data_IF_856550717799
#
_entry.id   IF_856550717799
#
_cell.length_a   1.000
_cell.length_b   1.000
_cell.length_c   1.000
_cell.angle_alpha   90.00
_cell.angle_beta   90.00
_cell.angle_gamma   90.00
#
_symmetry.space_group_name_H-M   'P 1'
#
loop_
_entity.id
_entity.type
_entity.pdbx_description
1 polymer ?
#
# COMPACT_ATOMS: atom_id res chain seq x y z
N UNK A 1 -11.97 11.74 38.52
CA UNK A 1 -11.78 11.73 37.09
C UNK A 1 -10.62 10.85 37.06
N UNK A 2 -10.27 10.05 36.52
CA UNK A 2 -8.58 10.24 36.34
C UNK A 2 -7.92 11.28 35.08
N UNK A 3 -7.66 11.94 35.19
CA UNK A 3 -6.74 12.87 34.05
C UNK A 3 -6.04 12.24 33.49
N UNK A 4 -6.24 11.83 32.21
CA UNK A 4 -5.76 10.80 31.62
C UNK A 4 -4.29 11.55 30.87
N UNK A 5 -3.24 11.41 31.02
CA UNK A 5 -1.92 12.19 31.04
C UNK A 5 -1.06 11.34 29.58
N UNK A 6 -1.06 12.55 28.72
CA UNK A 6 -0.11 12.21 27.44
C UNK A 6 0.99 11.87 27.87
N UNK A 7 1.29 10.34 27.42
CA UNK A 7 2.53 9.50 27.38
C UNK A 7 3.89 10.14 27.02
N UNK A 8 3.70 11.27 25.87
CA UNK A 8 4.49 11.54 25.15
C UNK A 8 4.80 13.50 25.51
N UNK A 9 3.33 14.08 25.11
CA UNK A 9 4.00 15.45 25.64
C UNK A 9 3.50 15.72 27.11
N UNK A 10 2.52 15.16 28.39
CA UNK A 10 2.80 15.18 29.42
C UNK A 10 2.05 16.27 29.73
N UNK A 11 0.86 16.62 28.77
CA UNK A 11 -0.17 17.21 28.85
C UNK A 11 -1.63 16.43 29.36
N UNK A 12 -2.45 17.04 30.28
CA UNK A 12 -3.88 16.11 30.21
C UNK A 12 -5.09 16.21 29.19
N UNK A 13 -5.73 15.21 29.35
CA UNK A 13 -6.44 14.88 28.37
C UNK A 13 -6.75 14.18 27.12
N UNK A 14 -5.48 13.55 26.89
CA UNK A 14 -5.30 12.56 25.80
C UNK A 14 -4.01 11.54 26.36
N UNK A 15 -3.94 10.48 25.41
CA UNK A 15 -2.74 9.12 25.57
C UNK A 15 -1.62 9.54 25.21
N UNK A 16 -1.41 9.56 24.11
CA UNK A 16 -0.16 9.78 22.86
C UNK A 16 -0.27 10.53 22.31
N UNK A 17 0.45 10.76 21.62
CA UNK A 17 1.10 11.45 20.50
C UNK A 17 0.33 11.42 18.91
N UNK A 18 -0.40 10.35 19.24
CA UNK A 18 -1.17 9.70 18.22
C UNK A 18 -2.73 10.38 18.04
N UNK A 19 -3.15 11.09 19.32
CA UNK A 19 -4.68 11.91 19.14
C UNK A 19 -3.80 13.49 18.05
N UNK A 20 -4.13 14.11 17.50
CA UNK A 20 -4.60 14.95 16.84
C UNK A 20 -4.38 16.24 17.51
N UNK A 21 -5.20 16.20 18.63
CA UNK A 21 -4.33 17.97 19.34
C UNK A 21 -3.51 17.75 20.06
N UNK A 22 -2.64 16.31 19.68
CA UNK A 22 -1.27 16.48 20.74
C UNK A 22 -0.02 17.47 19.79
N UNK A 23 0.53 18.26 20.55
CA UNK A 23 1.63 18.88 20.47
C UNK A 23 2.66 18.14 19.66
N UNK A 24 2.75 16.93 19.79
CA UNK A 24 3.90 15.95 18.97
C UNK A 24 3.10 14.81 18.01
N UNK A 25 1.99 15.49 17.80
CA UNK A 25 0.93 14.51 16.12
C UNK A 25 1.90 15.11 15.17
N UNK A 26 2.05 14.22 14.64
CA UNK A 26 2.47 14.14 13.15
C UNK A 26 1.43 13.93 12.13
N UNK A 27 1.20 14.86 11.54
CA UNK A 27 -0.44 14.12 10.10
C UNK A 27 0.57 13.15 9.03
N UNK A 28 -0.18 12.12 9.31
CA UNK A 28 0.19 11.02 8.20
C UNK A 28 0.33 11.88 7.08
N UNK A 29 1.63 11.75 6.13
CA UNK A 29 1.96 11.87 5.06
C UNK A 29 0.92 11.39 3.94
N UNK A 30 1.08 11.89 2.74
CA UNK A 30 0.26 11.06 1.69
C UNK A 30 1.16 10.09 1.48
N UNK A 31 2.43 9.87 1.51
CA UNK A 31 3.64 8.92 1.57
C UNK A 31 3.19 7.81 2.23
N UNK A 32 2.76 7.88 3.25
CA UNK A 32 2.60 7.00 4.47
C UNK A 32 1.78 5.80 3.98
N UNK A 33 0.73 6.24 3.22
CA UNK A 33 0.00 5.22 3.12
C UNK A 33 0.54 3.87 2.25
N UNK A 34 0.13 3.10 2.97
CA UNK A 34 0.90 1.65 2.07
C UNK A 34 2.68 1.14 2.94
N UNK A 35 3.30 2.33 3.48
CA UNK A 35 4.25 2.41 4.16
C UNK A 35 4.00 2.12 5.62
N UNK A 36 3.82 1.26 6.14
CA UNK A 36 3.69 0.45 7.51
C UNK A 36 4.56 1.14 8.33
N UNK A 37 5.16 2.37 8.49
CA UNK A 37 6.26 2.93 9.45
C UNK A 37 5.36 2.39 10.54
N UNK A 38 5.49 1.12 11.11
CA UNK A 38 5.64 0.68 12.79
C UNK A 38 5.22 -0.97 12.93
N UNK A 39 5.40 -1.59 12.23
CA UNK A 39 5.33 -2.73 12.04
C UNK A 39 5.46 -3.94 11.33
N UNK A 40 6.29 -4.02 10.44
CA UNK A 40 6.75 -4.71 9.82
C UNK A 40 5.97 -6.33 9.95
N UNK A 41 5.31 -6.95 9.19
CA UNK A 41 4.56 -7.66 9.33
C UNK A 41 6.11 -8.72 8.93
N UNK A 42 6.35 -9.90 9.51
CA UNK A 42 7.55 -10.52 9.42
C UNK A 42 6.98 -12.03 8.50
N UNK A 43 6.81 -11.70 7.32
CA UNK A 43 7.02 -12.44 6.09
C UNK A 43 7.87 -13.49 6.52
N UNK A 44 7.35 -14.69 6.15
CA UNK A 44 8.28 -15.98 6.38
C UNK A 44 9.38 -15.40 4.94
N UNK A 45 10.97 -15.85 6.04
CA UNK A 45 12.23 -16.15 5.40
C UNK A 45 11.79 -16.67 4.53
N UNK A 46 11.77 -16.93 3.15
CA UNK A 46 11.65 -18.07 1.64
C UNK A 46 12.29 -17.35 0.29
N UNK A 47 12.03 -15.86 0.06
CA UNK A 47 12.32 -15.34 -1.66
C UNK A 47 12.84 -14.31 -1.33
N UNK A 48 14.54 -13.94 -0.80
CA UNK A 48 15.16 -12.51 -1.59
C UNK A 48 16.57 -13.29 -0.91
N UNK A 49 16.65 -13.64 -2.09
CA UNK A 49 18.22 -13.80 -3.05
C UNK A 49 17.90 -13.90 -4.46
N UNK A 50 18.28 -13.43 -5.19
CA UNK A 50 19.65 -12.65 -5.60
C UNK A 50 19.43 -11.20 -5.95
N UNK A 51 19.19 -9.87 -5.11
CA UNK A 51 20.05 -8.88 -6.36
C UNK A 51 21.51 -8.70 -5.48
N UNK A 52 22.26 -9.35 -6.47
CA UNK A 52 23.60 -9.08 -6.22
C UNK A 52 24.06 -7.53 -6.37
N UNK A 53 24.45 -6.79 -5.58
CA UNK A 53 25.24 -5.21 -5.47
C UNK A 53 26.58 -5.39 -6.03
N UNK A 54 25.84 -5.54 -7.12
CA UNK A 54 27.26 -5.26 -8.57
C UNK A 54 27.94 -3.95 -8.15
N UNK A 55 29.64 -4.20 -7.13
CA UNK A 55 30.24 -3.11 -6.57
C UNK A 55 30.87 -2.90 -8.03
N UNK A 56 31.11 -0.88 -8.14
CA UNK A 56 31.12 -0.76 -9.33
C UNK A 56 32.87 -0.48 -9.04
N UNK A 57 33.51 -1.01 -10.13
CA UNK A 57 35.15 -1.25 -9.80
C UNK A 57 35.72 -1.33 -11.44
N UNK A 58 35.47 0.09 -12.08
CA UNK A 58 36.81 0.15 -13.21
C UNK A 58 36.06 1.24 -13.60
N UNK A 59 36.90 2.35 -13.54
CA UNK A 59 37.36 3.64 -14.32
C UNK A 59 37.05 3.37 -15.67
N UNK A 60 35.83 3.63 -16.81
CA UNK A 60 35.96 3.95 -18.09
C UNK A 60 35.59 5.02 -18.13
N UNK A 61 36.21 5.67 -19.11
CA UNK A 61 36.22 6.85 -19.41
C UNK A 61 34.92 7.01 -20.60
N UNK A 62 34.16 5.94 -20.67
CA UNK A 62 33.27 6.40 -21.77
C UNK A 62 32.07 7.31 -21.33
N UNK A 63 32.24 8.20 -22.59
CA UNK A 63 31.20 9.46 -22.03
C UNK A 63 29.38 8.58 -21.95
N UNK A 64 29.32 9.06 -21.39
CA UNK A 64 27.70 8.74 -20.63
C UNK A 64 27.26 9.20 -21.69
N UNK A 65 26.61 8.47 -22.63
CA UNK A 65 25.26 8.90 -23.82
C UNK A 65 23.69 8.82 -23.50
N UNK A 66 23.14 9.60 -23.57
CA UNK A 66 21.42 9.28 -23.32
C UNK A 66 21.04 8.10 -24.50
N UNK A 67 20.19 7.72 -23.94
CA UNK A 67 19.67 6.79 -24.67
C UNK A 67 18.32 7.75 -25.48
N UNK A 68 17.77 8.41 -24.90
CA UNK A 68 17.08 9.19 -25.42
C UNK A 68 17.41 10.61 -26.40
N UNK A 69 18.19 11.33 -26.43
CA UNK A 69 18.91 12.35 -26.88
C UNK A 69 20.03 12.36 -27.77
N UNK A 70 20.92 11.29 -27.57
CA UNK A 70 22.22 10.70 -27.86
C UNK A 70 23.17 11.96 -27.28
N UNK A 71 23.06 12.55 -26.42
CA UNK A 71 23.94 13.69 -26.40
C UNK A 71 24.51 13.05 -24.69
N UNK A 72 26.27 13.31 -24.60
CA UNK A 72 26.63 13.01 -23.62
C UNK A 72 26.43 13.90 -22.62
N UNK A 73 26.40 13.06 -21.20
CA UNK A 73 26.57 13.43 -20.01
C UNK A 73 25.48 12.86 -18.85
N UNK A 74 24.35 12.66 -19.81
CA UNK A 74 23.52 11.89 -19.01
C UNK A 74 22.91 10.43 -19.64
N UNK A 75 22.30 9.43 -18.61
CA UNK A 75 21.94 8.23 -19.48
C UNK A 75 20.61 8.25 -19.83
N UNK A 76 19.60 9.07 -19.64
CA UNK A 76 18.15 8.66 -19.84
C UNK A 76 17.61 10.19 -19.94
N UNK A 77 16.15 9.89 -20.54
CA UNK A 77 15.31 10.94 -20.30
C UNK A 77 14.79 11.34 -19.08
N UNK A 78 15.20 10.68 -18.21
CA UNK A 78 14.79 10.87 -16.70
C UNK A 78 15.61 12.02 -15.52
N UNK A 79 17.17 12.11 -16.85
CA UNK A 79 17.52 13.27 -16.17
C UNK A 79 17.16 14.91 -16.87
N UNK A 80 17.37 15.92 -16.00
CA UNK A 80 16.80 17.18 -16.03
C UNK A 80 17.22 17.42 -17.23
N UNK A 81 18.87 17.03 -17.45
CA UNK A 81 19.86 17.68 -18.86
C UNK A 81 19.23 17.56 -19.72
N UNK A 82 18.40 16.40 -19.84
CA UNK A 82 18.16 15.45 -21.49
C UNK A 82 16.86 16.88 -21.76
N UNK A 83 16.97 17.20 -22.99
CA UNK A 83 16.19 17.92 -23.89
C UNK A 83 14.42 17.51 -23.53
N UNK A 84 14.66 15.85 -23.82
CA UNK A 84 14.01 15.26 -23.36
C UNK A 84 13.47 14.91 -22.08
N UNK A 85 13.52 15.46 -21.30
CA UNK A 85 13.26 15.29 -20.06
C UNK A 85 11.69 15.06 -19.96
N UNK A 86 11.42 13.83 -18.81
CA UNK A 86 10.28 13.09 -18.54
C UNK A 86 9.97 13.68 -17.41
N UNK A 87 9.54 14.62 -17.68
CA UNK A 87 9.09 15.23 -15.79
C UNK A 87 8.33 13.91 -15.25
N UNK A 88 8.71 13.93 -14.08
CA UNK A 88 7.86 13.43 -12.93
C UNK A 88 6.93 13.72 -12.74
N UNK A 89 6.08 12.86 -11.89
CA UNK A 89 4.61 13.39 -11.28
C UNK A 89 4.39 14.52 -10.88
N UNK A 90 5.42 14.83 -10.00
CA UNK A 90 5.83 15.40 -8.76
C UNK A 90 5.66 17.11 -9.80
N UNK A 91 7.37 17.14 -10.71
CA UNK A 91 7.28 18.33 -11.69
C UNK A 91 6.11 18.95 -12.51
N UNK A 92 4.94 17.34 -12.83
CA UNK A 92 4.05 17.32 -13.76
C UNK A 92 3.44 18.49 -12.91
N UNK A 93 2.96 17.67 -11.25
CA UNK A 93 1.53 18.46 -10.51
C UNK A 93 2.40 20.00 -10.14
N UNK A 94 3.72 20.00 -10.08
CA UNK A 94 4.25 21.86 -9.29
C UNK A 94 4.22 22.39 -10.42
N UNK A 95 4.67 22.22 -12.20
CA UNK A 95 3.92 22.92 -12.90
C UNK A 95 2.86 23.19 -13.56
N UNK A 96 1.73 22.28 -13.27
CA UNK A 96 0.34 22.57 -13.06
C UNK A 96 -0.30 23.60 -12.11
N UNK A 97 0.27 23.07 -10.69
CA UNK A 97 -0.91 23.47 -9.55
C UNK A 97 0.02 24.87 -8.62
N UNK A 98 1.44 24.70 -9.27
CA UNK A 98 1.89 25.50 -8.47
C UNK A 98 2.91 24.69 -7.47
N UNK A 99 3.88 25.12 -6.59
CA UNK A 99 4.88 25.00 -5.81
C UNK A 99 3.60 24.32 -4.25
N UNK A 100 2.71 24.94 -3.99
CA UNK A 100 1.88 24.90 -3.14
C UNK A 100 1.03 24.20 -2.69
N UNK A 101 0.70 23.02 -3.76
CA UNK A 101 -0.22 22.16 -4.16
C UNK A 101 -0.45 21.49 -2.57
N UNK A 102 -1.76 21.06 -1.91
CA UNK A 102 -2.19 20.23 -0.99
C UNK A 102 -2.10 18.78 -1.69
N UNK A 103 -1.50 17.39 -2.13
CA UNK A 103 -2.08 16.47 -2.21
C UNK A 103 -3.19 15.70 -0.90
N UNK A 104 -4.60 15.82 -1.88
CA UNK A 104 -5.74 15.25 -0.77
C UNK A 104 -6.05 13.50 -1.20
N UNK A 105 -5.91 12.28 -0.31
CA UNK A 105 -6.90 11.51 -0.75
C UNK A 105 -8.18 11.73 -0.08
N UNK A 106 -9.03 10.97 -1.24
CA UNK A 106 -10.64 10.97 -1.06
C UNK A 106 -11.28 9.87 -1.51
N UNK A 107 -12.03 9.16 -0.68
CA UNK A 107 -12.55 8.28 -1.23
C UNK A 107 -13.93 8.54 -1.87
N UNK A 108 -13.55 8.31 -3.56
CA UNK A 108 -15.00 8.34 -4.24
C UNK A 108 -15.52 7.04 -5.12
N UNK A 109 -16.67 7.19 -5.02
CA UNK A 109 -18.08 6.41 -5.77
C UNK A 109 -17.12 5.75 -7.25
N UNK A 110 -17.07 4.09 -7.14
CA UNK A 110 -16.60 3.52 -8.06
C UNK A 110 -17.02 4.41 -9.45
N UNK A 111 -18.50 4.67 -9.96
CA UNK A 111 -18.78 4.69 -10.93
C UNK A 111 -18.21 6.49 -11.23
N UNK A 112 -17.40 7.04 -10.55
CA UNK A 112 -17.33 8.31 -10.63
C UNK A 112 -15.78 8.30 -11.63
N UNK A 113 -15.24 7.22 -10.96
CA UNK A 113 -13.64 7.18 -11.30
C UNK A 113 -13.48 6.07 -12.96
N UNK A 114 -14.42 6.29 -13.54
CA UNK A 114 -14.79 5.07 -14.38
C UNK A 114 -15.66 5.86 -15.66
N UNK A 115 -15.45 5.84 -16.88
CA UNK A 115 -15.64 6.60 -18.09
C UNK A 115 -17.34 6.00 -18.39
N UNK A 116 -18.52 6.32 -18.55
CA UNK A 116 -19.88 5.97 -18.67
C UNK A 116 -20.16 4.70 -19.19
N UNK A 117 -19.28 5.13 -20.37
CA UNK A 117 -19.41 3.68 -21.54
C UNK A 117 -18.96 2.20 -20.16
N UNK A 118 -18.40 1.87 -20.03
CA UNK A 118 -17.59 0.60 -19.17
C UNK A 118 -18.34 0.79 -18.05
N UNK A 119 -19.19 1.89 -17.13
CA UNK A 119 -19.88 1.25 -15.75
C UNK A 119 -20.82 0.06 -16.14
N UNK A 120 -21.71 -0.06 -16.74
CA UNK A 120 -22.31 -1.44 -16.63
C UNK A 120 -21.69 -2.78 -16.59
N UNK A 121 -20.74 -2.82 -17.62
CA UNK A 121 -20.37 -3.90 -17.67
C UNK A 121 -18.93 -4.53 -16.56
N UNK A 122 -18.55 -3.32 -16.16
CA UNK A 122 -17.89 -3.09 -14.70
C UNK A 122 -18.53 -3.66 -13.89
N UNK A 123 -19.63 -3.17 -13.59
CA UNK A 123 -20.30 -3.01 -12.22
C UNK A 123 -20.80 -4.48 -12.32
N UNK A 124 -21.15 -5.27 -13.57
CA UNK A 124 -21.80 -6.16 -13.37
C UNK A 124 -20.61 -7.86 -13.27
N UNK A 125 -19.58 -6.90 -13.64
CA UNK A 125 -18.10 -8.38 -13.17
C UNK A 125 -18.10 -8.05 -12.03
N UNK A 126 -17.73 -6.63 -11.22
CA UNK A 126 -16.99 -6.75 -9.69
C UNK A 126 -18.18 -7.60 -9.32
N UNK A 127 -19.87 -7.32 -8.82
CA UNK A 127 -20.81 -7.59 -8.08
C UNK A 127 -20.97 -8.87 -8.32
N UNK A 128 -21.27 -9.67 -9.55
CA UNK A 128 -20.98 -11.22 -9.78
C UNK A 128 -19.59 -11.86 -9.14
N UNK A 129 -18.31 -11.20 -9.40
CA UNK A 129 -16.70 -11.85 -8.77
C UNK A 129 -17.12 -11.81 -7.16
N UNK A 130 -17.88 -10.33 -6.44
CA UNK A 130 -18.09 -10.48 -4.85
C UNK A 130 -18.89 -11.90 -4.46
N UNK A 131 -19.88 -11.95 -5.30
CA UNK A 131 -20.95 -12.60 -5.22
C UNK A 131 -20.45 -14.22 -5.14
N UNK A 132 -19.53 -14.22 -6.00
CA UNK A 132 -18.73 -15.43 -6.06
C UNK A 132 -18.04 -15.89 -5.26
N UNK A 133 -16.95 -15.09 -5.12
CA UNK A 133 -16.11 -15.23 -3.77
C UNK A 133 -16.87 -15.34 -2.33
N UNK A 134 -18.15 -14.20 -2.10
CA UNK A 134 -19.10 -14.87 -0.72
C UNK A 134 -19.61 -16.22 -0.50
N UNK A 135 -19.92 -16.71 -2.16
CA UNK A 135 -20.56 -17.72 -1.62
C UNK A 135 -19.43 -19.01 -1.87
N UNK A 136 -18.27 -19.04 -2.13
CA UNK A 136 -17.54 -19.66 -2.08
C UNK A 136 -16.65 -19.47 -0.34
N UNK A 137 -16.61 -18.73 -0.07
CA UNK A 137 -15.89 -18.69 1.46
C UNK A 137 -17.55 -18.87 2.11
N UNK A 138 -18.63 -18.65 2.28
CA UNK A 138 -19.89 -19.15 3.03
C UNK A 138 -19.50 -20.71 2.89
N UNK A 139 -19.51 -21.13 1.65
CA UNK A 139 -19.76 -22.89 1.72
C UNK A 139 -18.25 -23.43 2.14
N UNK A 140 -17.37 -22.46 2.08
CA UNK A 140 -16.30 -23.26 2.93
C UNK A 140 -16.68 -23.37 4.78
N UNK A 141 -16.97 -21.99 5.11
CA UNK A 141 -17.08 -21.91 6.36
C UNK A 141 -18.41 -23.14 7.19
N UNK A 142 -19.53 -23.46 6.08
CA UNK A 142 -20.45 -24.15 6.28
C UNK A 142 -19.62 -25.96 6.19
N UNK A 143 -19.22 -26.01 5.45
CA UNK A 143 -18.47 -27.04 5.16
C UNK A 143 -17.89 -27.69 6.43
N UNK A 144 -16.70 -26.39 6.57
CA UNK A 144 -16.09 -26.85 8.00
C UNK A 144 -16.56 -26.83 9.48
N UNK A 145 -17.58 -25.87 9.49
CA UNK A 145 -18.75 -26.33 10.88
C UNK A 145 -19.06 -27.69 10.61
N UNK A 146 -19.70 -28.26 9.28
CA UNK A 146 -20.04 -29.27 9.30
C UNK A 146 -19.23 -30.69 9.56
N UNK A 147 -17.70 -29.99 9.27
CA UNK A 147 -16.99 -31.36 9.67
C UNK A 147 -16.45 -31.50 10.72
N UNK A 148 -16.33 -30.36 11.10
CA UNK A 148 -15.67 -30.30 12.62
C UNK A 148 -16.59 -30.73 13.68
N UNK A 149 -17.88 -30.60 13.78
CA UNK A 149 -19.20 -31.14 14.04
C UNK A 149 -19.45 -32.93 14.25
N UNK A 150 -18.94 -33.29 13.46
CA UNK A 150 -18.05 -34.96 12.76
C UNK A 150 -17.31 -35.39 13.02
N UNK A 151 -15.97 -34.50 13.63
CA UNK A 151 -15.49 -35.21 14.04
C UNK A 151 -15.13 -35.85 15.60
N UNK A 152 -14.38 -36.95 15.69
CA UNK A 152 -14.53 -37.89 16.93
C UNK A 152 -13.50 -37.38 18.04
N UNK A 153 -12.50 -36.46 17.27
CA UNK A 153 -11.39 -35.56 17.99
C UNK A 153 -11.04 -34.54 17.64
N UNK A 154 -11.19 -33.61 18.19
CA UNK A 154 -11.05 -32.61 18.03
C UNK A 154 -9.84 -31.24 17.99
N UNK A 155 -9.13 -30.78 17.22
CA UNK A 155 -7.61 -30.09 17.31
C UNK A 155 -8.24 -28.84 18.44
N UNK A 156 -7.31 -28.31 18.91
CA UNK A 156 -7.52 -27.17 19.44
C UNK A 156 -7.01 -25.83 18.34
N UNK A 157 -6.80 -25.92 17.53
CA UNK A 157 -6.21 -25.36 16.15
C UNK A 157 -7.85 -24.71 15.39
N UNK A 158 -9.02 -25.85 15.33
CA UNK A 158 -9.96 -25.05 14.69
C UNK A 158 -10.80 -24.21 15.65
N UNK A 159 -10.83 -23.66 17.09
CA UNK A 159 -11.14 -22.89 17.92
C UNK A 159 -10.02 -21.52 18.01
N UNK A 160 -9.16 -21.69 17.27
CA UNK A 160 -8.12 -20.84 16.79
C UNK A 160 -8.70 -19.32 15.85
N UNK A 161 -8.75 -18.19 16.23
CA UNK A 161 -8.95 -16.76 15.37
C UNK A 161 -8.19 -17.01 14.35
N UNK A 162 -7.09 -17.81 14.00
CA UNK A 162 -6.08 -18.17 12.57
C UNK A 162 -6.44 -18.64 11.69
N UNK A 163 -6.96 -19.68 12.51
CA UNK A 163 -8.07 -21.11 11.71
C UNK A 163 -8.98 -20.08 10.60
N UNK A 164 -9.78 -19.15 11.25
CA UNK A 164 -10.79 -19.03 10.74
C UNK A 164 -10.70 -17.67 9.55
N UNK A 165 -9.41 -17.28 10.21
CA UNK A 165 -8.92 -15.85 8.98
C UNK A 165 -8.42 -16.97 7.95
N UNK A 166 -8.14 -18.10 7.95
CA UNK A 166 -7.44 -18.63 6.88
C UNK A 166 -8.11 -19.02 5.53
N UNK A 167 -9.71 -19.12 6.27
CA UNK A 167 -10.76 -19.84 5.40
C UNK A 167 -11.16 -18.74 4.62
N UNK A 168 -11.09 -17.61 5.34
CA UNK A 168 -12.28 -16.24 5.08
C UNK A 168 -11.02 -15.58 4.17
N UNK A 169 -9.46 -16.27 4.06
CA UNK A 169 -8.69 -15.29 3.14
C UNK A 169 -8.31 -16.46 1.62
N UNK A 170 -9.66 -17.33 1.47
CA UNK A 170 -9.36 -18.22 0.37
C UNK A 170 -10.31 -16.99 -0.87
#
# INVERSE_FOLDING_TARGET
SIDMVCKDCQETGHANKSYYKCKYYKEASADDVGTSAGKKRKQSSGVKQEKAKRQKTTESSSSVICTSCKQTGHKSARSPDCPNHMLSKNEIFSRNLGQQFKTLTRKLPFNHCIHSSYQSALNSRIVSACEDTHQVVSRAQLFINQYTLNLKVHSNHIFKQNFWYSICQL
#
